data_IF_831821337719
#
_entry.id   IF_831821337719
#
_cell.length_a   1.000
_cell.length_b   1.000
_cell.length_c   1.000
_cell.angle_alpha   90.00
_cell.angle_beta   90.00
_cell.angle_gamma   90.00
#
_symmetry.space_group_name_H-M   'P 1'
#
loop_
_entity.id
_entity.type
_entity.pdbx_description
1 polymer ?
#
# COMPACT_ATOMS: atom_id res chain seq x y z
N UNK A 1 -9.58 -8.97 27.13
CA UNK A 1 -8.81 -9.59 26.36
C UNK A 1 -10.18 -10.15 25.20
N UNK A 2 -9.39 -9.97 23.09
CA UNK A 2 -10.46 -10.23 22.72
C UNK A 2 -10.76 -12.25 22.32
N UNK A 3 -11.76 -12.27 21.80
CA UNK A 3 -11.74 -13.61 21.81
C UNK A 3 -11.21 -14.00 20.46
N UNK A 4 -11.03 -15.39 20.02
CA UNK A 4 -10.82 -15.53 18.64
C UNK A 4 -11.21 -15.88 18.09
N UNK A 5 -12.50 -15.42 17.92
CA UNK A 5 -13.57 -14.92 16.72
C UNK A 5 -13.12 -13.52 16.33
N UNK A 6 -13.23 -12.75 17.31
CA UNK A 6 -12.79 -11.32 17.04
C UNK A 6 -11.72 -10.97 16.24
N UNK A 7 -10.46 -11.62 15.73
CA UNK A 7 -9.64 -11.62 15.05
C UNK A 7 -9.86 -11.62 13.71
N UNK A 8 -11.44 -12.01 13.23
CA UNK A 8 -11.81 -12.27 12.25
C UNK A 8 -13.13 -11.09 11.75
N UNK A 9 -12.99 -10.05 12.71
CA UNK A 9 -14.09 -8.87 12.18
C UNK A 9 -12.99 -7.81 12.04
N UNK A 10 -13.82 -6.91 11.21
CA UNK A 10 -13.20 -5.02 10.81
C UNK A 10 -12.26 -4.81 11.95
N UNK A 11 -11.24 -4.33 12.60
CA UNK A 11 -10.94 -3.22 13.00
C UNK A 11 -11.58 -2.01 13.28
N UNK A 12 -12.56 -1.71 12.33
CA UNK A 12 -13.37 -0.23 12.42
C UNK A 12 -15.07 -0.90 11.56
N UNK A 13 -15.74 -0.13 12.02
CA UNK A 13 -16.98 -0.20 11.35
C UNK A 13 -17.24 -0.17 10.57
N UNK A 14 -17.96 -0.71 9.53
CA UNK A 14 -17.91 -0.76 8.09
C UNK A 14 -16.14 -0.85 7.50
N UNK A 15 -15.58 -1.25 7.59
CA UNK A 15 -14.10 -1.80 6.91
C UNK A 15 -14.22 -3.44 6.34
N UNK A 16 -13.89 -3.79 5.39
CA UNK A 16 -14.36 -4.59 4.82
C UNK A 16 -13.90 -5.88 5.79
N UNK A 17 -14.67 -7.70 5.64
CA UNK A 17 -14.13 -7.98 6.22
C UNK A 17 -13.15 -8.69 5.59
N UNK A 18 -12.31 -9.22 6.87
CA UNK A 18 -10.73 -9.58 6.79
C UNK A 18 -10.37 -10.78 6.07
N UNK A 19 -9.44 -11.14 5.83
CA UNK A 19 -9.12 -11.96 4.82
C UNK A 19 -8.96 -13.18 5.53
N UNK A 20 -9.81 -14.07 5.86
CA UNK A 20 -9.15 -15.64 6.82
C UNK A 20 -8.06 -16.25 6.07
N UNK A 21 -8.07 -16.61 4.99
CA UNK A 21 -6.92 -17.32 4.35
C UNK A 21 -6.35 -16.33 3.04
N UNK A 22 -5.11 -15.73 3.05
CA UNK A 22 -4.71 -15.19 2.46
C UNK A 22 -4.13 -15.87 0.93
N UNK A 23 -4.67 -15.77 -0.01
CA UNK A 23 -4.17 -16.42 -0.82
C UNK A 23 -2.69 -16.79 -1.52
N UNK A 24 -1.92 -17.83 -1.56
CA UNK A 24 -1.18 -18.50 -1.78
C UNK A 24 -0.46 -17.96 -3.51
N UNK A 25 -0.19 -16.62 -3.38
CA UNK A 25 0.09 -16.26 -5.26
C UNK A 25 1.83 -15.80 -5.04
N UNK A 26 2.66 -17.31 -6.11
CA UNK A 26 3.82 -17.09 -6.04
C UNK A 26 4.18 -15.97 -6.79
N UNK A 27 5.67 -15.11 -6.20
CA UNK A 27 5.67 -13.67 -6.78
C UNK A 27 7.22 -13.93 -6.87
N UNK A 28 7.64 -13.94 -8.39
CA UNK A 28 9.36 -13.71 -8.43
C UNK A 28 9.63 -12.69 -8.58
N UNK A 29 9.13 -11.67 -9.10
CA UNK A 29 9.48 -10.10 -8.88
C UNK A 29 8.42 -9.18 -8.63
N UNK A 30 9.13 -8.42 -7.91
CA UNK A 30 8.61 -6.67 -7.14
C UNK A 30 9.66 -5.77 -8.50
N UNK A 31 9.09 -5.21 -9.48
CA UNK A 31 9.62 -4.08 -10.14
C UNK A 31 9.02 -2.94 -9.39
N UNK A 32 9.86 -1.79 -8.91
CA UNK A 32 9.73 -0.54 -8.33
C UNK A 32 9.69 0.48 -9.24
N UNK A 33 8.67 1.36 -9.58
CA UNK A 33 8.57 2.68 -10.29
C UNK A 33 8.26 3.79 -9.51
N UNK A 34 9.38 5.15 -10.18
CA UNK A 34 8.83 6.48 -9.28
C UNK A 34 7.78 7.35 -9.98
N UNK A 35 6.66 7.38 -8.93
CA UNK A 35 5.33 7.58 -9.64
C UNK A 35 5.40 9.22 -10.29
N UNK A 36 6.21 9.56 -9.72
CA UNK A 36 7.02 11.55 -10.28
C UNK A 36 7.33 11.59 -11.26
N UNK A 37 8.05 10.51 -12.01
CA UNK A 37 8.79 10.19 -13.20
C UNK A 37 7.83 9.91 -14.14
N UNK A 38 7.50 10.98 -15.27
CA UNK A 38 6.21 10.34 -16.13
C UNK A 38 7.04 9.61 -17.59
N UNK A 39 8.09 9.67 -17.49
CA UNK A 39 8.78 8.81 -18.89
C UNK A 39 8.83 7.50 -18.05
N UNK A 40 8.87 7.09 -16.67
CA UNK A 40 8.52 5.88 -16.35
C UNK A 40 7.23 5.43 -16.31
N UNK A 41 6.21 6.06 -16.33
CA UNK A 41 4.78 5.99 -15.83
C UNK A 41 4.28 5.37 -17.38
N UNK A 42 4.92 6.12 -18.17
CA UNK A 42 4.54 5.82 -19.90
C UNK A 42 4.86 4.62 -20.61
N UNK A 43 5.89 3.90 -19.28
CA UNK A 43 6.72 2.45 -20.05
C UNK A 43 5.54 1.68 -19.47
N UNK A 44 4.77 2.08 -17.68
CA UNK A 44 4.15 0.85 -17.47
C UNK A 44 3.74 -0.31 -17.98
N UNK A 45 2.83 0.28 -19.08
CA UNK A 45 1.72 -0.40 -19.91
C UNK A 45 2.49 -1.81 -20.40
N UNK A 46 3.88 -1.89 -21.18
CA UNK A 46 4.94 -2.45 -21.41
C UNK A 46 5.37 -3.47 -20.20
N UNK A 47 5.55 -2.92 -19.23
CA UNK A 47 6.24 -3.65 -18.30
C UNK A 47 5.11 -4.55 -17.03
N UNK A 48 3.84 -4.21 -16.76
CA UNK A 48 3.31 -4.58 -16.64
C UNK A 48 2.67 -6.07 -16.86
N UNK A 49 2.93 -6.39 -17.49
CA UNK A 49 2.64 -8.22 -18.63
C UNK A 49 3.56 -8.86 -17.98
N UNK A 50 5.01 -8.17 -17.72
CA UNK A 50 6.32 -9.36 -17.86
C UNK A 50 6.31 -9.30 -15.97
N UNK A 51 5.79 -8.26 -14.98
CA UNK A 51 5.89 -8.85 -13.77
C UNK A 51 4.89 -8.86 -12.61
N UNK A 52 5.00 -9.89 -11.27
CA UNK A 52 3.78 -10.07 -10.65
C UNK A 52 3.48 -9.11 -9.63
N UNK A 53 4.34 -8.06 -9.70
CA UNK A 53 4.18 -7.19 -8.66
C UNK A 53 4.45 -5.60 -9.09
N UNK A 54 3.75 -4.74 -9.10
CA UNK A 54 3.81 -3.16 -9.86
C UNK A 54 4.08 -2.65 -7.97
N UNK A 55 5.25 -2.21 -8.41
CA UNK A 55 5.43 -0.94 -6.74
C UNK A 55 5.32 0.29 -7.24
N UNK A 56 4.96 1.40 -6.57
CA UNK A 56 4.70 2.52 -6.77
C UNK A 56 5.50 3.29 -5.63
N UNK A 57 6.81 3.97 -5.80
CA UNK A 57 7.36 4.32 -4.76
C UNK A 57 7.20 5.07 -4.24
N UNK A 58 7.40 5.92 -2.81
CA UNK A 58 7.20 6.86 -2.29
C UNK A 58 8.02 7.20 -1.26
N UNK A 59 9.11 6.19 -1.01
CA UNK A 59 10.21 6.73 0.43
C UNK A 59 11.15 6.84 -0.77
N UNK A 60 12.28 6.10 -0.06
CA UNK A 60 13.83 6.00 -0.04
C UNK A 60 14.01 6.22 -2.03
N UNK A 61 14.54 7.30 -2.44
CA UNK A 61 15.01 7.87 -3.92
C UNK A 61 13.60 8.30 -4.79
N UNK A 62 13.04 9.11 -3.39
CA UNK A 62 12.08 10.38 -3.61
C UNK A 62 12.69 11.24 -3.15
N UNK A 63 13.16 12.54 -3.58
CA UNK A 63 13.00 13.33 -2.99
C UNK A 63 12.21 14.05 -1.77
N UNK A 64 12.42 15.09 -1.15
CA UNK A 64 11.12 15.38 -0.58
C UNK A 64 11.01 16.60 -1.03
N UNK A 65 11.09 17.47 -1.99
CA UNK A 65 10.21 17.78 -2.89
C UNK A 65 9.31 17.03 -3.57
N UNK A 66 9.80 16.21 -3.96
CA UNK A 66 8.68 15.66 -4.81
C UNK A 66 7.89 14.58 -4.14
N UNK A 67 7.54 14.45 -2.92
CA UNK A 67 6.64 13.56 -1.75
C UNK A 67 5.46 13.69 -2.53
N UNK A 68 4.66 14.98 -2.92
CA UNK A 68 3.44 15.28 -2.69
C UNK A 68 3.37 14.88 -4.08
N UNK A 69 3.97 15.46 -5.44
CA UNK A 69 4.10 14.53 -6.84
C UNK A 69 4.24 13.09 -7.44
N UNK A 70 4.75 12.86 -6.24
CA UNK A 70 4.67 11.19 -6.27
C UNK A 70 3.38 10.57 -5.73
N UNK A 71 3.12 11.13 -4.83
CA UNK A 71 1.75 10.67 -4.31
C UNK A 71 0.75 10.81 -5.42
N UNK A 72 0.52 12.12 -5.54
CA UNK A 72 -0.35 12.36 -6.81
C UNK A 72 0.01 11.49 -8.28
N UNK A 73 0.96 11.17 -8.42
CA UNK A 73 1.30 10.20 -9.74
C UNK A 73 1.01 8.94 -9.26
N UNK A 74 1.04 8.51 -8.25
CA UNK A 74 0.51 7.27 -7.82
C UNK A 74 -1.09 6.85 -8.23
N UNK A 75 -1.47 8.02 -7.33
CA UNK A 75 -2.90 7.87 -7.90
C UNK A 75 -3.59 7.85 -8.57
N UNK A 76 -3.01 8.84 -9.42
CA UNK A 76 -3.15 8.69 -11.28
C UNK A 76 -2.88 7.33 -11.97
N UNK A 77 -1.78 6.57 -11.61
CA UNK A 77 -1.77 5.53 -12.32
C UNK A 77 -2.93 4.49 -12.00
N UNK A 78 -2.90 3.99 -10.28
CA UNK A 78 -3.89 3.53 -10.09
C UNK A 78 -5.44 3.56 -10.54
N UNK A 79 -5.25 4.88 -10.87
CA UNK A 79 -6.84 5.09 -11.51
C UNK A 79 -7.25 5.39 -13.00
N UNK A 80 -5.94 4.86 -14.04
CA UNK A 80 -5.97 5.38 -15.04
C UNK A 80 -5.43 4.23 -16.22
N UNK A 81 -4.39 3.24 -15.31
CA UNK A 81 -3.38 1.91 -15.87
C UNK A 81 -4.38 0.53 -15.47
N UNK A 82 -4.53 0.20 -16.62
CA UNK A 82 -4.99 -1.36 -16.47
C UNK A 82 -3.53 -2.46 -15.86
N UNK A 83 -4.24 -2.35 -14.76
CA UNK A 83 -3.02 -3.69 -14.28
C UNK A 83 -2.94 -5.16 -14.46
N UNK A 84 -4.45 -5.40 -15.36
CA UNK A 84 -4.17 -6.65 -15.85
C UNK A 84 -4.27 -7.90 -14.79
N UNK A 85 -3.18 -8.95 -14.65
CA UNK A 85 -3.37 -10.08 -13.48
C UNK A 85 -1.86 -9.39 -12.38
N UNK A 86 -1.64 -8.39 -12.59
CA UNK A 86 -0.66 -7.65 -12.19
C UNK A 86 -0.82 -7.05 -11.22
N UNK A 87 -0.23 -7.37 -9.64
CA UNK A 87 -0.92 -6.20 -8.33
C UNK A 87 -0.31 -4.97 -8.43
N UNK A 88 -1.23 -4.37 -8.03
CA UNK A 88 -0.52 -3.12 -7.48
C UNK A 88 -0.36 -2.44 -6.18
N UNK A 89 1.08 -2.89 -5.61
CA UNK A 89 1.51 -2.03 -4.64
C UNK A 89 1.96 -1.14 -4.29
N UNK A 90 2.32 -0.35 -3.38
CA UNK A 90 2.94 0.72 -3.03
C UNK A 90 3.95 0.81 -1.82
N UNK A 91 4.98 1.42 -1.11
CA UNK A 91 5.83 1.85 -0.03
C UNK A 91 5.63 3.06 0.04
N UNK A 92 4.89 3.35 1.41
CA UNK A 92 4.78 3.97 1.52
C UNK A 92 5.77 4.95 2.24
N UNK A 93 5.73 6.40 2.96
CA UNK A 93 7.35 7.01 3.78
C UNK A 93 6.98 6.23 5.01
N UNK A 94 8.20 6.14 5.52
CA UNK A 94 8.48 5.84 6.94
C UNK A 94 7.54 6.55 8.10
N UNK A 95 7.30 5.84 9.35
CA UNK A 95 6.46 6.31 10.57
C UNK A 95 6.78 6.89 10.90
N UNK A 96 8.35 8.04 11.00
CA UNK A 96 8.88 8.82 11.81
C UNK A 96 8.86 9.75 10.89
N UNK A 97 8.26 9.54 9.49
CA UNK A 97 8.34 10.92 8.53
C UNK A 97 7.27 12.07 8.66
N UNK A 98 7.30 13.50 7.96
CA UNK A 98 5.59 14.00 8.07
C UNK A 98 4.93 13.43 6.92
N UNK A 99 4.93 12.24 5.87
CA UNK A 99 4.30 12.19 4.53
C UNK A 99 3.66 10.75 5.22
N UNK A 100 3.97 9.77 6.01
CA UNK A 100 3.21 8.82 6.27
C UNK A 100 1.64 8.78 6.02
N UNK A 101 1.45 9.98 7.26
CA UNK A 101 -0.28 9.82 7.33
C UNK A 101 -0.81 10.41 6.32
N UNK A 102 -0.33 11.24 5.39
CA UNK A 102 -0.90 11.71 4.12
C UNK A 102 -1.07 10.72 3.38
N UNK A 103 -0.10 10.04 2.95
CA UNK A 103 0.46 8.76 1.86
C UNK A 103 -0.84 7.88 1.83
N UNK A 104 -0.75 7.35 3.26
CA UNK A 104 -1.98 6.53 3.80
C UNK A 104 -3.42 7.07 2.99
N UNK A 105 -3.77 7.72 4.06
CA UNK A 105 -4.85 8.96 3.60
C UNK A 105 -5.44 9.20 2.22
N UNK A 106 -4.55 9.88 1.39
CA UNK A 106 -4.86 10.12 -0.26
C UNK A 106 -4.68 9.10 -0.98
N UNK A 107 -4.06 7.70 -0.81
CA UNK A 107 -4.13 6.82 -1.76
C UNK A 107 -5.43 5.45 -1.21
N UNK A 108 -5.75 5.80 -0.12
CA UNK A 108 -6.75 4.76 0.53
C UNK A 108 -8.11 5.48 0.35
N UNK A 109 -8.54 6.44 0.39
CA UNK A 109 -9.21 7.13 0.61
C UNK A 109 -9.50 7.76 -1.57
N UNK A 110 -8.61 7.81 -2.21
CA UNK A 110 -8.73 8.31 -3.57
C UNK A 110 -8.88 7.29 -4.60
N UNK A 111 -8.19 5.90 -4.30
CA UNK A 111 -7.60 4.78 -5.20
C UNK A 111 -7.70 3.51 -4.58
N UNK A 112 -8.23 3.81 -3.23
CA UNK A 112 -7.70 2.28 -2.43
C UNK A 112 -8.21 0.92 -2.91
N UNK A 113 -9.44 0.73 -3.71
CA UNK A 113 -9.77 -0.60 -4.27
C UNK A 113 -8.88 -0.86 -5.22
N UNK A 114 -7.75 0.00 -5.87
CA UNK A 114 -7.11 -0.43 -7.18
C UNK A 114 -5.37 -1.14 -6.58
N UNK A 115 -5.26 -1.00 -4.61
CA UNK A 115 -4.44 -1.90 -4.21
C UNK A 115 -4.40 -2.81 -3.60
N UNK A 116 -3.49 -3.57 -3.72
CA UNK A 116 -3.15 -4.96 -3.05
C UNK A 116 -2.79 -4.89 -1.98
N UNK A 117 -1.62 -4.59 -1.33
CA UNK A 117 -0.54 -4.18 -0.88
C UNK A 117 -0.65 -2.81 -0.27
N UNK A 118 0.21 -2.80 0.72
CA UNK A 118 0.92 -1.20 1.48
C UNK A 118 2.09 -2.16 1.54
N UNK A 119 2.63 -1.48 1.19
CA UNK A 119 4.52 -1.59 2.16
C UNK A 119 4.94 -0.82 3.19
N UNK A 120 5.11 -1.06 4.00
CA UNK A 120 5.17 -0.55 5.70
C UNK A 120 6.70 -0.12 5.73
N UNK A 121 8.19 0.63 5.46
CA UNK A 121 9.43 0.43 5.42
C UNK A 121 9.29 0.71 6.59
N UNK A 122 11.15 0.21 6.96
CA UNK A 122 11.85 0.83 8.79
C UNK A 122 11.08 0.00 9.76
N UNK A 123 9.84 -0.91 9.81
CA UNK A 123 9.22 -1.31 10.58
C UNK A 123 9.99 -1.90 11.96
N UNK A 124 9.97 -1.25 13.36
CA UNK A 124 10.61 -1.91 14.37
C UNK A 124 9.97 -2.55 15.22
N UNK A 125 8.86 -2.78 15.36
CA UNK A 125 7.95 -4.06 16.43
C UNK A 125 6.67 -4.45 15.54
N UNK A 126 5.75 -4.42 16.56
CA UNK A 126 4.45 -5.05 16.08
C UNK A 126 3.30 -3.94 16.04
N UNK A 127 3.72 -3.07 16.83
CA UNK A 127 3.15 -1.66 17.37
C UNK A 127 2.94 -1.14 16.27
N UNK A 128 3.91 -0.66 15.39
CA UNK A 128 4.45 0.00 14.09
C UNK A 128 2.75 -0.99 13.15
N UNK A 129 2.92 -2.49 13.14
CA UNK A 129 2.25 -3.13 12.08
C UNK A 129 0.11 -2.45 12.49
N UNK A 130 0.59 -2.62 14.13
CA UNK A 130 -0.83 -2.35 14.97
C UNK A 130 -1.40 -0.95 14.50
N UNK A 131 -0.43 0.08 14.39
CA UNK A 131 -0.78 1.13 14.19
C UNK A 131 -1.53 1.74 13.19
N UNK A 132 -0.60 1.24 11.98
CA UNK A 132 -0.98 1.24 10.50
C UNK A 132 -2.35 0.55 10.16
N UNK A 133 -2.74 -0.38 10.57
CA UNK A 133 -3.84 -1.70 10.55
C UNK A 133 -4.86 -1.17 10.85
N UNK A 134 -4.72 -0.90 12.12
CA UNK A 134 -6.45 0.47 12.55
C UNK A 134 -6.31 1.49 11.81
N UNK A 135 -5.77 2.37 11.59
CA UNK A 135 -5.76 3.47 10.41
C UNK A 135 -6.13 2.67 9.57
N UNK A 136 -6.07 2.00 8.86
CA UNK A 136 -6.21 1.53 7.26
C UNK A 136 -7.67 1.22 7.72
N UNK A 137 -8.02 0.68 8.82
CA UNK A 137 -9.38 -0.23 8.61
C UNK A 137 -10.33 1.18 8.76
N UNK A 138 -9.91 2.09 9.80
CA UNK A 138 -10.83 2.88 9.26
C UNK A 138 -10.76 4.02 7.83
N UNK A 139 -9.67 4.01 7.53
CA UNK A 139 -9.73 5.00 6.07
C UNK A 139 -10.52 3.93 5.12
N UNK A 140 -10.52 2.55 5.11
CA UNK A 140 -11.08 1.29 4.32
C UNK A 140 -12.63 1.99 4.58
N UNK A 141 -13.26 1.92 6.00
CA UNK A 141 -14.47 1.81 6.66
C UNK A 141 -14.92 3.25 5.51
N UNK A 142 -14.23 4.51 5.80
CA UNK A 142 -14.36 5.78 5.31
C UNK A 142 -14.41 5.52 3.67
N UNK A 143 -13.72 5.33 3.31
CA UNK A 143 -13.85 5.45 1.54
C UNK A 143 -14.44 3.70 1.38
N UNK A 144 -15.06 3.09 1.52
CA UNK A 144 -16.24 2.30 1.44
C UNK A 144 -15.27 1.19 0.32
N UNK A 145 -13.91 0.89 0.84
CA UNK A 145 -13.98 -0.08 -0.03
C UNK A 145 -14.15 -1.66 -0.27
N UNK A 146 -14.40 -2.25 -0.94
CA UNK A 146 -14.86 -3.71 -1.08
C UNK A 146 -13.88 -4.87 -0.99
N UNK A 147 -12.70 -4.67 -0.90
CA UNK A 147 -11.67 -5.41 -0.47
C UNK A 147 -10.75 -5.13 0.35
N UNK A 148 -10.34 -5.59 1.53
CA UNK A 148 -8.95 -5.37 2.57
C UNK A 148 -7.83 -5.06 1.82
N UNK A 149 -7.33 -3.61 2.28
CA UNK A 149 -5.60 -3.87 1.35
C UNK A 149 -4.79 -4.51 2.72
N UNK A 150 -3.69 -5.33 2.10
CA UNK A 150 -2.85 -6.13 2.88
C UNK A 150 -2.00 -5.10 3.63
N UNK A 151 -0.95 -5.79 4.14
CA UNK A 151 0.49 -4.61 5.33
C UNK A 151 1.20 -6.17 4.33
N UNK A 152 2.65 -4.85 4.54
CA UNK A 152 3.92 -5.77 4.41
C UNK A 152 4.79 -5.26 4.81
N UNK A 153 5.25 -5.58 6.01
CA UNK A 153 7.06 -5.08 7.03
C UNK A 153 7.81 -5.61 6.00
N UNK A 154 8.95 -4.38 6.36
CA UNK A 154 10.27 -4.27 6.13
C UNK A 154 10.70 -4.39 6.91
N UNK A 155 11.34 -5.13 7.33
CA UNK A 155 12.42 -5.27 8.64
C UNK A 155 13.80 -4.91 8.12
N UNK A 156 14.25 -3.65 8.02
CA UNK A 156 15.42 -3.33 7.63
C UNK A 156 15.90 -2.40 8.80
N UNK A 157 15.50 -2.23 9.66
CA UNK A 157 16.52 -1.30 10.71
C UNK A 157 16.87 -2.63 11.96
N UNK A 158 18.07 -1.88 12.50
CA UNK A 158 18.64 -2.53 14.00
C UNK A 158 17.78 -3.43 14.96
N UNK A 159 16.05 -3.09 14.64
CA UNK A 159 15.31 -3.66 15.63
C UNK A 159 14.16 -4.22 15.20
N UNK A 160 14.12 -4.14 13.75
CA UNK A 160 13.20 -5.16 12.79
C UNK A 160 13.65 -6.18 12.65
#
# INVERSE_FOLDING_TARGET
>A
MRHARDFFKPLAVGAPEPLRDIPFRPSRMIHFFPPSNDKMVAKLPDIIPTVDILLGNLEDGVPASDKEAARAGLIRVARTVDMGATQLWTRVNSLDSPWALDDLTAIVTEAGNAFDVIMIPKVEGPEDIHYVDRLLAQLEAKARLSKPILLHAILETARG
#
